data_IF_424282633245
#
_entry.id   IF_424282633245
#
_cell.length_a   1.000
_cell.length_b   1.000
_cell.length_c   1.000
_cell.angle_alpha   90.00
_cell.angle_beta   90.00
_cell.angle_gamma   90.00
#
_symmetry.space_group_name_H-M   'P 1'
#
loop_
_entity.id
_entity.type
_entity.pdbx_description
1 polymer ?
#
# COMPACT_ATOMS: atom_id res chain seq x y z
N UNK A 1 2.14 9.16 -19.07
CA UNK A 1 1.47 9.80 -18.47
C UNK A 1 1.56 11.35 -18.58
N UNK A 2 -0.13 11.65 -17.75
CA UNK A 2 0.14 13.44 -17.99
C UNK A 2 1.37 14.10 -16.94
N UNK A 3 1.36 15.17 -16.91
CA UNK A 3 2.13 16.14 -15.49
C UNK A 3 1.62 15.85 -14.76
N UNK A 4 0.11 15.65 -14.37
CA UNK A 4 -1.45 15.75 -13.56
C UNK A 4 -0.81 14.03 -12.77
N UNK A 5 -0.48 13.21 -13.53
CA UNK A 5 -0.93 11.71 -13.46
C UNK A 5 0.84 11.68 -12.85
N UNK A 6 1.62 12.11 -12.73
CA UNK A 6 3.11 12.18 -11.84
C UNK A 6 3.10 12.78 -10.97
N UNK A 7 2.44 13.86 -10.64
CA UNK A 7 1.72 14.60 -9.36
C UNK A 7 1.23 13.62 -8.71
N UNK A 8 0.03 13.23 -9.38
CA UNK A 8 -0.82 12.30 -8.11
C UNK A 8 -0.30 10.87 -7.68
N UNK A 9 0.53 10.42 -9.03
CA UNK A 9 1.75 9.31 -8.52
C UNK A 9 2.72 9.57 -7.27
N UNK A 10 2.98 10.84 -7.04
CA UNK A 10 4.50 11.27 -6.33
C UNK A 10 3.57 11.29 -5.10
N UNK A 11 2.40 12.05 -4.93
CA UNK A 11 1.27 12.19 -3.98
C UNK A 11 1.11 11.12 -3.68
N UNK A 12 0.69 10.29 -4.17
CA UNK A 12 0.08 8.99 -3.23
C UNK A 12 1.14 7.76 -2.85
N UNK A 13 2.40 8.17 -3.36
CA UNK A 13 3.39 7.23 -2.79
C UNK A 13 3.87 8.22 -1.47
N UNK A 14 3.85 9.17 -1.13
CA UNK A 14 4.29 9.85 -0.28
C UNK A 14 2.87 9.58 0.89
N UNK A 15 1.76 9.94 0.78
CA UNK A 15 -0.09 9.79 1.31
C UNK A 15 -0.17 8.00 1.50
N UNK A 16 0.66 7.04 1.13
CA UNK A 16 0.64 5.69 1.95
C UNK A 16 1.65 5.03 2.34
N UNK A 17 3.05 5.77 2.04
CA UNK A 17 4.49 5.56 2.82
C UNK A 17 4.26 6.26 4.61
N UNK A 18 3.14 7.53 4.78
CA UNK A 18 3.46 8.36 6.03
C UNK A 18 2.61 7.26 6.76
N UNK A 19 1.76 6.64 6.95
CA UNK A 19 0.83 6.13 6.99
C UNK A 19 1.15 4.92 9.09
N UNK A 20 2.49 4.76 8.63
CA UNK A 20 3.01 4.10 9.25
C UNK A 20 3.98 4.61 10.34
N UNK A 21 4.61 5.53 9.87
CA UNK A 21 5.13 7.18 11.08
C UNK A 21 3.79 7.51 11.82
N UNK A 22 2.66 7.63 11.25
CA UNK A 22 1.63 8.39 12.37
C UNK A 22 0.98 7.29 12.94
N UNK A 23 0.46 6.09 12.71
CA UNK A 23 0.09 5.11 13.51
C UNK A 23 1.20 4.82 14.39
N UNK A 24 2.49 4.55 14.12
CA UNK A 24 3.29 4.92 15.23
C UNK A 24 3.49 5.59 16.75
N UNK A 25 3.20 6.79 15.87
CA UNK A 25 3.01 8.00 16.70
C UNK A 25 1.70 7.73 17.94
N UNK A 26 0.98 7.62 16.99
CA UNK A 26 -0.48 7.27 17.98
C UNK A 26 -0.81 6.07 19.18
N UNK A 27 0.02 5.27 18.42
CA UNK A 27 -0.38 3.86 19.52
C UNK A 27 1.31 4.06 20.16
N UNK A 28 1.86 5.02 20.36
CA UNK A 28 3.19 5.17 20.98
C UNK A 28 2.84 6.67 22.13
N UNK A 29 1.39 7.04 22.06
CA UNK A 29 0.95 7.88 22.63
C UNK A 29 0.20 7.31 23.52
N UNK A 30 -0.34 5.93 23.10
CA UNK A 30 -1.29 5.38 24.38
C UNK A 30 -2.76 4.99 23.78
N UNK A 31 -2.67 5.75 22.22
CA UNK A 31 -4.14 5.07 21.51
C UNK A 31 -4.16 3.93 21.39
N UNK A 32 -5.21 3.16 21.85
CA UNK A 32 -5.39 1.50 21.73
C UNK A 32 -5.27 1.37 20.18
N UNK A 33 -4.60 0.51 19.61
CA UNK A 33 -4.86 0.39 18.04
C UNK A 33 -6.49 -0.37 16.99
N UNK A 34 -7.24 -0.57 18.42
CA UNK A 34 -8.61 -0.43 17.30
C UNK A 34 -9.06 1.06 17.33
N UNK A 35 -8.97 1.63 18.44
CA UNK A 35 -9.30 3.13 18.44
C UNK A 35 -8.70 4.14 17.42
N UNK A 36 -7.48 3.74 16.89
CA UNK A 36 -6.58 4.15 15.95
C UNK A 36 -7.01 4.08 14.88
N UNK A 37 -7.63 2.81 14.29
CA UNK A 37 -8.42 2.32 13.31
C UNK A 37 -9.65 2.41 12.75
N UNK A 38 -10.32 2.63 14.16
CA UNK A 38 -11.94 3.21 14.31
C UNK A 38 -12.08 4.72 13.96
N UNK A 39 -11.37 5.63 14.51
CA UNK A 39 -11.33 7.28 14.78
C UNK A 39 -11.17 7.31 12.89
N UNK A 40 -9.62 6.75 12.27
CA UNK A 40 -9.22 7.17 10.99
C UNK A 40 -9.92 6.85 10.04
N UNK A 41 -11.04 5.50 10.15
CA UNK A 41 -11.92 4.81 9.45
C UNK A 41 -13.35 6.65 9.21
N UNK A 42 -13.69 6.84 10.04
CA UNK A 42 -14.73 7.33 10.66
C UNK A 42 -14.52 8.33 10.35
N UNK A 43 -13.51 9.79 10.19
CA UNK A 43 -13.15 10.63 9.53
C UNK A 43 -13.12 10.34 7.94
N UNK A 44 -12.78 9.50 7.39
CA UNK A 44 -12.61 9.44 6.28
C UNK A 44 -13.81 8.68 5.83
N UNK A 45 -14.98 8.04 6.32
CA UNK A 45 -16.00 7.75 5.76
C UNK A 45 -17.29 9.13 6.09
N UNK A 46 -16.44 10.13 6.88
CA UNK A 46 -17.57 11.59 6.53
C UNK A 46 -17.39 12.01 5.60
N UNK A 47 -16.09 12.02 4.90
CA UNK A 47 -15.36 13.46 4.28
C UNK A 47 -16.09 12.46 2.46
N UNK A 48 -15.63 11.13 2.43
CA UNK A 48 -15.74 10.23 1.12
C UNK A 48 -17.66 10.28 0.77
N UNK A 49 -18.13 9.61 1.83
CA UNK A 49 -19.76 9.89 2.07
C UNK A 49 -20.41 11.25 1.74
N UNK A 50 -20.07 12.33 1.80
CA UNK A 50 -20.58 13.62 1.50
C UNK A 50 -20.05 14.15 0.29
N UNK A 51 -18.49 14.09 0.21
CA UNK A 51 -18.21 13.68 -1.50
C UNK A 51 -19.19 12.99 -1.91
N UNK A 52 -19.45 12.02 -2.35
CA UNK A 52 -20.07 11.19 -2.50
C UNK A 52 -21.88 11.36 -2.99
N UNK A 53 -21.97 11.98 -1.78
CA UNK A 53 -23.43 12.40 -1.93
C UNK A 53 -23.88 13.46 -2.32
N UNK A 54 -22.73 14.24 -2.69
CA UNK A 54 -23.14 15.63 -3.31
C UNK A 54 -22.50 15.33 -5.41
N UNK A 55 -21.71 14.09 -5.12
CA UNK A 55 -21.90 13.47 -6.20
C UNK A 55 -23.24 12.83 -7.11
N UNK A 56 -23.80 12.51 -6.37
CA UNK A 56 -25.11 11.49 -6.63
C UNK A 56 -25.09 9.92 -6.60
N UNK A 57 -23.43 9.69 -6.38
CA UNK A 57 -23.00 8.28 -6.72
C UNK A 57 -23.84 7.40 -5.54
N UNK A 58 -24.17 7.69 -4.34
CA UNK A 58 -24.82 6.66 -3.60
C UNK A 58 -25.75 5.42 -3.84
N UNK A 59 -26.45 6.10 -4.83
CA UNK A 59 -27.97 5.29 -4.94
C UNK A 59 -27.34 3.96 -5.66
N UNK A 60 -26.21 3.62 -6.60
CA UNK A 60 -25.74 2.28 -6.88
C UNK A 60 -25.18 1.54 -6.10
N UNK A 61 -24.78 1.99 -4.97
CA UNK A 61 -24.23 1.11 -3.64
C UNK A 61 -25.41 0.22 -3.38
N UNK A 62 -27.35 0.62 -3.42
CA UNK A 62 -28.00 -0.42 -3.30
C UNK A 62 -28.06 -1.86 -3.66
N UNK A 63 -28.43 -3.08 -2.86
CA UNK A 63 -27.84 -4.14 -3.64
C UNK A 63 -26.17 -4.67 -3.66
N UNK A 64 -25.36 -3.95 -3.10
CA UNK A 64 -23.77 -3.99 -3.10
C UNK A 64 -23.62 -4.25 -1.31
N UNK A 65 -24.47 -4.19 -1.06
CA UNK A 65 -24.60 -4.31 1.10
C UNK A 65 -23.19 -5.38 1.58
N UNK A 66 -23.95 -6.60 0.74
CA UNK A 66 -22.79 -7.67 1.31
C UNK A 66 -21.54 -7.72 0.41
N UNK A 67 -21.01 -7.04 -0.81
CA UNK A 67 -19.67 -7.25 -1.11
C UNK A 67 -19.21 -5.89 -0.50
N UNK A 68 -19.74 -4.76 0.01
CA UNK A 68 -19.33 -3.58 0.57
C UNK A 68 -19.16 -3.95 1.41
N UNK A 69 -19.50 -5.22 2.35
CA UNK A 69 -19.13 -5.44 3.82
C UNK A 69 -17.80 -6.76 4.16
N UNK A 70 -18.00 -7.66 2.91
CA UNK A 70 -16.96 -8.39 2.51
C UNK A 70 -15.19 -7.73 2.26
N UNK A 71 -15.25 -6.62 1.48
CA UNK A 71 -14.61 -5.61 0.86
C UNK A 71 -14.47 -4.93 2.41
N UNK A 72 -15.11 -4.13 2.67
CA UNK A 72 -14.65 -3.38 4.21
C UNK A 72 -14.07 -4.18 5.61
N UNK A 73 -14.40 -5.55 5.60
CA UNK A 73 -13.87 -6.34 6.71
C UNK A 73 -12.44 -6.92 6.08
N UNK A 74 -12.25 -7.64 4.90
CA UNK A 74 -10.73 -7.65 4.09
C UNK A 74 -9.69 -6.66 4.50
N UNK A 75 -10.27 -5.74 3.58
CA UNK A 75 -9.14 -4.43 2.83
C UNK A 75 -9.34 -3.53 4.40
N UNK A 76 -10.14 -3.18 5.49
CA UNK A 76 -9.97 -1.98 6.59
C UNK A 76 -10.18 -3.10 7.43
N UNK A 77 -11.41 -3.46 7.91
CA UNK A 77 -11.24 -3.92 9.29
C UNK A 77 -10.60 -4.84 10.63
N UNK A 78 -10.00 -5.76 9.19
CA UNK A 78 -8.81 -6.30 9.79
C UNK A 78 -7.59 -5.74 9.40
N UNK A 79 -6.92 -5.06 8.16
CA UNK A 79 -5.19 -4.61 8.10
C UNK A 79 -5.36 -3.44 9.25
N UNK A 80 -6.02 -2.37 9.68
CA UNK A 80 -6.07 -1.62 10.08
C UNK A 80 -5.66 -1.53 11.63
N UNK A 81 -6.43 -2.27 12.54
CA UNK A 81 -6.23 -2.48 13.93
C UNK A 81 -4.37 -3.46 13.90
N UNK A 82 -5.16 -4.40 12.77
CA UNK A 82 -3.92 -5.38 13.00
C UNK A 82 -2.51 -4.92 12.43
N UNK A 83 -1.97 -3.91 11.76
CA UNK A 83 -1.22 -3.23 11.73
C UNK A 83 -0.77 -2.14 12.96
N UNK A 84 -1.84 -1.05 13.40
CA UNK A 84 -1.69 -0.54 14.56
C UNK A 84 -1.32 -1.40 16.09
N UNK A 85 -1.70 -2.68 16.06
CA UNK A 85 -1.10 -3.40 17.12
C UNK A 85 -0.07 -4.16 17.20
N UNK A 86 0.23 -4.17 15.19
CA UNK A 86 1.75 -4.69 15.11
C UNK A 86 3.14 -3.47 15.42
N UNK A 87 2.87 -2.51 15.39
CA UNK A 87 3.24 -1.04 15.12
C UNK A 87 3.15 -1.05 16.84
N UNK A 88 2.52 -1.73 17.50
CA UNK A 88 2.96 -1.53 19.42
C UNK A 88 4.30 -2.33 19.36
N UNK A 89 4.81 -3.11 18.78
CA UNK A 89 5.63 -4.45 18.59
C UNK A 89 6.73 -4.34 18.11
N UNK A 90 6.98 -3.80 16.83
CA UNK A 90 7.52 -3.58 15.71
C UNK A 90 8.05 -2.26 15.39
N UNK A 91 8.94 -1.93 14.77
CA UNK A 91 9.49 -0.49 14.63
C UNK A 91 8.31 -0.49 13.12
N UNK A 92 7.75 0.71 12.78
CA UNK A 92 7.43 1.14 11.34
C UNK A 92 7.65 0.67 10.19
N UNK A 93 9.05 0.88 10.11
CA UNK A 93 9.74 0.72 8.88
C UNK A 93 9.44 -0.85 8.79
N UNK A 94 9.56 -1.82 9.76
CA UNK A 94 9.62 -2.87 9.65
C UNK A 94 8.42 -3.53 9.12
N UNK A 95 7.02 -2.64 9.61
CA UNK A 95 5.63 -2.50 9.32
C UNK A 95 5.28 -2.87 7.70
N UNK A 96 5.96 -1.44 7.26
CA UNK A 96 6.01 -1.41 6.24
C UNK A 96 6.65 -1.90 5.23
N UNK A 97 7.96 -2.47 5.45
CA UNK A 97 8.51 -3.82 4.52
C UNK A 97 7.26 -5.15 4.60
N UNK A 98 7.09 -5.84 5.91
CA UNK A 98 5.97 -6.81 5.52
C UNK A 98 4.46 -6.66 5.01
N UNK A 99 4.04 -5.32 4.90
CA UNK A 99 3.24 -4.95 3.77
C UNK A 99 3.70 -5.06 2.11
N UNK A 100 4.82 -4.86 2.31
CA UNK A 100 5.29 -4.44 0.84
C UNK A 100 5.11 -5.97 0.11
N UNK A 101 4.97 -7.17 0.86
CA UNK A 101 4.88 -8.26 0.36
C UNK A 101 3.26 -8.47 0.07
N UNK A 102 2.08 -7.44 -0.11
CA UNK A 102 0.71 -7.98 -0.41
C UNK A 102 0.76 -8.26 -2.48
N UNK A 103 1.17 -7.91 -3.05
CA UNK A 103 1.45 -8.70 -4.07
C UNK A 103 1.77 -10.37 -4.27
N UNK A 104 2.52 -10.30 -3.26
CA UNK A 104 3.12 -11.88 -3.66
C UNK A 104 2.00 -12.55 -2.95
N UNK A 105 1.14 -12.22 -1.58
CA UNK A 105 -0.22 -12.33 -1.30
C UNK A 105 -0.98 -12.64 -2.32
N UNK A 106 -1.18 -11.65 -3.19
CA UNK A 106 -2.14 -11.82 -4.14
C UNK A 106 -1.93 -12.91 -5.07
N UNK A 107 -0.75 -12.90 -5.54
CA UNK A 107 -0.09 -14.21 -6.76
C UNK A 107 -0.63 -15.50 -6.07
N UNK A 108 -0.30 -15.11 -4.89
CA UNK A 108 -0.88 -16.83 -4.09
C UNK A 108 -2.11 -16.99 -3.79
N UNK A 109 -2.63 -16.07 -3.74
CA UNK A 109 -4.24 -16.17 -3.45
C UNK A 109 -5.33 -16.34 -5.30
N UNK A 110 -4.02 -15.78 -6.24
CA UNK A 110 -4.88 -16.03 -7.56
C UNK A 110 -4.58 -17.79 -8.09
N UNK A 111 -3.89 -18.21 -7.54
CA UNK A 111 -3.39 -19.63 -7.87
C UNK A 111 -4.60 -21.03 -7.47
N UNK A 112 -5.41 -20.17 -6.83
CA UNK A 112 -7.14 -20.78 -6.47
C UNK A 112 -7.81 -20.07 -6.72
N UNK A 113 -8.30 -18.43 -6.75
CA UNK A 113 -9.19 -18.22 -7.03
C UNK A 113 -9.39 -17.05 -8.32
N UNK A 114 -8.23 -16.86 -9.03
CA UNK A 114 -8.37 -16.33 -10.30
C UNK A 114 -7.24 -16.60 -11.04
N UNK A 115 -7.78 -17.77 -11.77
CA UNK A 115 -6.81 -18.54 -13.13
C UNK A 115 -6.27 -17.39 -13.73
N UNK A 116 -6.80 -16.34 -14.10
CA UNK A 116 -6.10 -15.36 -14.90
C UNK A 116 -4.99 -14.15 -14.66
N UNK A 117 -4.54 -14.47 -13.17
CA UNK A 117 -3.91 -14.34 -12.74
C UNK A 117 -2.66 -14.83 -12.01
N UNK A 118 -2.62 -15.84 -12.48
CA UNK A 118 -1.95 -17.92 -11.63
C UNK A 118 -0.57 -17.36 -12.07
N UNK A 119 0.07 -17.12 -10.98
CA UNK A 119 1.81 -17.38 -11.35
C UNK A 119 2.20 -18.22 -11.98
N UNK A 120 2.58 -18.04 -12.83
CA UNK A 120 3.55 -19.29 -13.93
C UNK A 120 5.10 -19.00 -14.25
N UNK A 121 6.09 -19.85 -14.21
CA UNK A 121 7.14 -19.25 -14.79
C UNK A 121 8.10 -18.68 -13.93
N UNK A 122 8.64 -17.10 -14.56
CA UNK A 122 8.85 -16.55 -13.69
C UNK A 122 8.54 -15.87 -12.88
N UNK A 123 7.20 -15.74 -13.07
CA UNK A 123 6.10 -15.02 -11.54
C UNK A 123 6.35 -15.83 -11.07
N UNK A 124 6.26 -17.24 -10.41
CA UNK A 124 6.64 -18.31 -9.37
C UNK A 124 8.07 -18.13 -9.05
N UNK A 125 8.85 -17.90 -10.02
CA UNK A 125 10.20 -18.03 -9.02
C UNK A 125 10.00 -16.18 -8.22
N UNK A 126 8.98 -15.32 -9.04
CA UNK A 126 9.32 -14.09 -7.88
C UNK A 126 8.51 -13.85 -6.85
N UNK A 127 7.62 -15.18 -7.05
CA UNK A 127 6.88 -15.34 -5.35
C UNK A 127 7.66 -15.92 -4.05
N UNK A 128 8.45 -16.95 -4.87
CA UNK A 128 9.22 -18.11 -3.86
C UNK A 128 10.35 -17.00 -3.22
N UNK A 129 10.98 -16.22 -4.41
CA UNK A 129 11.94 -15.16 -3.58
C UNK A 129 11.64 -13.96 -2.91
N UNK A 130 9.92 -13.46 -3.23
CA UNK A 130 9.68 -12.93 -2.14
C UNK A 130 9.30 -12.77 -0.46
N UNK A 131 8.58 -14.61 -0.84
CA UNK A 131 7.88 -15.32 0.47
C UNK A 131 9.35 -15.51 1.07
N UNK A 132 10.71 -15.86 0.54
CA UNK A 132 11.72 -15.90 0.61
C UNK A 132 12.25 -14.82 1.66
N UNK A 133 12.36 -13.73 0.81
CA UNK A 133 12.51 -12.55 1.92
C UNK A 133 11.33 -12.03 2.95
N UNK A 134 9.87 -12.36 2.81
CA UNK A 134 8.99 -12.29 4.36
C UNK A 134 9.52 -12.84 5.28
N UNK A 135 10.49 -14.36 5.31
CA UNK A 135 10.45 -15.69 5.74
C UNK A 135 12.09 -14.85 6.78
N UNK A 136 12.87 -14.39 5.85
CA UNK A 136 14.54 -13.81 6.42
C UNK A 136 14.43 -12.62 7.22
N UNK A 137 13.57 -11.88 6.33
CA UNK A 137 13.27 -10.85 7.81
C UNK A 137 12.53 -11.05 8.83
N UNK A 138 11.59 -11.67 9.26
CA UNK A 138 11.06 -12.08 10.49
C UNK A 138 11.65 -13.18 11.08
N UNK A 139 12.60 -14.11 10.49
CA UNK A 139 13.74 -14.65 11.17
C UNK A 139 15.29 -13.96 11.58
N UNK A 140 15.39 -13.14 10.84
CA UNK A 140 16.45 -12.24 10.95
C UNK A 140 16.32 -11.20 12.63
N UNK A 141 15.31 -10.21 11.82
CA UNK A 141 15.42 -9.27 12.99
C UNK A 141 14.41 -9.60 13.80
N UNK A 142 13.06 -10.58 13.63
CA UNK A 142 12.32 -10.69 14.38
C UNK A 142 12.49 -11.55 15.50
N UNK A 143 13.24 -12.89 15.00
CA UNK A 143 13.24 -14.28 16.16
C UNK A 143 14.07 -13.89 17.27
N UNK A 144 13.29 -14.72 18.13
CA UNK A 144 13.89 -15.37 19.30
C UNK A 144 12.98 -14.12 20.52
N UNK A 145 12.41 -13.34 20.10
CA UNK A 145 11.27 -12.21 20.56
C UNK A 145 10.09 -12.42 20.35
N UNK A 146 9.33 -13.22 21.34
CA UNK A 146 7.87 -13.83 21.17
C UNK A 146 7.02 -12.36 20.60
N UNK A 147 6.94 -11.24 21.46
CA UNK A 147 6.30 -9.95 21.35
C UNK A 147 6.18 -9.53 19.76
N UNK A 148 7.11 -9.25 19.95
CA UNK A 148 7.78 -9.01 18.16
C UNK A 148 7.41 -9.71 16.91
N UNK A 149 7.22 -11.21 17.21
CA UNK A 149 6.68 -12.43 16.11
C UNK A 149 5.58 -12.39 16.48
N UNK A 150 4.48 -11.75 17.43
CA UNK A 150 3.38 -11.47 17.20
C UNK A 150 2.40 -10.08 16.58
N UNK A 151 3.41 -9.25 16.89
CA UNK A 151 3.29 -7.99 15.68
C UNK A 151 3.44 -7.99 14.80
N UNK A 152 4.61 -8.95 14.03
CA UNK A 152 5.16 -9.09 12.65
C UNK A 152 3.64 -10.23 12.43
N UNK A 153 3.34 -11.12 12.97
CA UNK A 153 2.25 -12.14 12.35
C UNK A 153 1.25 -11.24 11.66
N UNK A 154 0.31 -10.12 13.08
CA UNK A 154 -0.48 -9.34 12.74
C UNK A 154 -0.34 -8.40 11.37
N UNK A 155 1.03 -8.20 11.23
CA UNK A 155 0.97 -7.43 10.21
C UNK A 155 0.76 -8.24 8.83
N UNK A 156 1.16 -9.45 9.21
CA UNK A 156 1.56 -10.78 7.81
C UNK A 156 -0.18 -11.02 7.35
N UNK A 157 -1.08 -11.00 8.40
CA UNK A 157 -2.41 -11.59 8.25
C UNK A 157 -3.34 -9.99 7.88
N UNK A 158 -2.87 -8.44 7.97
CA UNK A 158 -3.16 -7.61 7.31
C UNK A 158 -2.60 -7.30 5.76
N UNK A 159 -1.60 -8.16 5.75
CA UNK A 159 -1.46 -7.85 4.08
C UNK A 159 -1.89 -9.08 3.07
N UNK A 160 -2.80 -10.29 3.98
CA UNK A 160 -3.33 -11.28 3.92
C UNK A 160 -4.95 -10.77 3.22
N UNK A 161 -5.29 -9.78 4.27
CA UNK A 161 -6.81 -8.94 4.24
C UNK A 161 -5.91 -7.92 2.59
N UNK A 162 -5.53 -7.25 2.59
CA UNK A 162 -5.09 -6.41 1.60
C UNK A 162 -4.97 -7.12 0.24
N UNK A 163 -4.30 -8.12 0.38
CA UNK A 163 -4.29 -9.12 -1.27
C UNK A 163 -6.03 -9.94 -1.40
N UNK A 164 -6.92 -9.82 -0.42
CA UNK A 164 -8.01 -10.61 -0.75
C UNK A 164 -9.44 -9.04 -1.00
N UNK A 165 -8.98 -8.18 -0.68
CA UNK A 165 -10.02 -6.86 -0.93
C UNK A 165 -9.84 -6.87 -2.37
N UNK A 166 -9.15 -6.62 -2.87
CA UNK A 166 -8.73 -6.05 -4.44
C UNK A 166 -9.74 -6.61 -5.27
N UNK A 167 -9.10 -8.44 -4.64
CA UNK A 167 -10.23 -9.44 -5.93
C UNK A 167 -11.82 -9.44 -5.52
N UNK A 168 -12.10 -8.95 -4.30
CA UNK A 168 -13.60 -9.04 -4.34
C UNK A 168 -13.69 -7.32 -5.21
N UNK A 169 -13.14 -6.29 -5.11
CA UNK A 169 -13.83 -4.83 -5.36
C UNK A 169 -13.59 -5.43 -6.64
N UNK A 170 -12.34 -6.16 -7.75
CA UNK A 170 -12.61 -6.27 -9.01
C UNK A 170 -14.02 -7.14 -9.42
N UNK A 171 -13.68 -7.64 -9.06
CA UNK A 171 -15.15 -9.07 -9.28
C UNK A 171 -16.71 -8.30 -9.20
N UNK A 172 -16.94 -7.40 -7.88
CA UNK A 172 -18.41 -6.79 -7.73
C UNK A 172 -18.83 -5.35 -7.35
N UNK A 173 -17.63 -4.51 -7.38
CA UNK A 173 -17.82 -3.40 -6.54
C UNK A 173 -16.54 -2.50 -8.01
N UNK A 174 -16.35 -3.20 -9.27
CA UNK A 174 -15.08 -2.12 -9.51
C UNK A 174 -15.85 -1.58 -10.71
N UNK A 175 -17.18 -0.96 -11.24
CA UNK A 175 -18.20 -0.75 -11.88
C UNK A 175 -18.81 0.80 -11.09
N UNK A 176 -18.34 0.50 -10.19
CA UNK A 176 -19.03 1.96 -8.96
C UNK A 176 -18.08 2.62 -8.70
N UNK A 177 -19.04 4.46 -8.26
CA UNK A 177 -17.85 5.24 -8.38
C UNK A 177 -16.94 5.17 -7.13
N UNK A 178 -15.51 5.18 -7.29
CA UNK A 178 -14.60 4.40 -6.10
C UNK A 178 -14.86 5.35 -4.82
N UNK A 179 -15.29 6.50 -4.85
CA UNK A 179 -15.65 7.54 -4.00
C UNK A 179 -16.60 7.46 -2.89
N UNK A 180 -17.59 6.63 -3.55
CA UNK A 180 -19.55 6.08 -2.89
C UNK A 180 -18.63 4.78 -2.20
N UNK A 181 -18.07 3.92 -3.17
CA UNK A 181 -17.79 2.55 -2.73
C UNK A 181 -16.71 2.36 -1.86
N UNK A 182 -15.39 3.79 -1.63
CA UNK A 182 -14.90 3.94 -0.60
C UNK A 182 -15.46 3.66 0.67
N UNK A 183 -16.15 5.58 0.95
CA UNK A 183 -16.97 5.87 1.68
C UNK A 183 -17.58 4.95 2.26
N UNK A 184 -18.76 4.53 1.25
CA UNK A 184 -19.68 3.33 1.89
C UNK A 184 -19.12 1.84 3.14
N UNK A 185 -17.82 1.64 2.34
CA UNK A 185 -17.07 0.65 2.45
C UNK A 185 -16.65 0.74 4.14
N UNK A 186 -15.78 2.23 4.08
CA UNK A 186 -15.22 2.36 5.35
C UNK A 186 -16.33 2.99 6.53
N UNK A 187 -17.92 3.28 5.69
CA UNK A 187 -18.84 3.13 6.65
C UNK A 187 -19.05 2.03 7.56
N UNK A 188 -19.41 1.03 6.69
CA UNK A 188 -19.45 -0.37 7.37
C UNK A 188 -18.34 -0.96 7.82
N UNK A 189 -17.13 -0.17 7.70
CA UNK A 189 -15.58 -1.02 8.71
C UNK A 189 -15.69 -0.26 9.91
N UNK A 190 -16.25 1.46 9.94
CA UNK A 190 -16.32 1.66 10.98
C UNK A 190 -17.54 0.99 12.46
N UNK A 191 -18.73 0.82 11.67
CA UNK A 191 -19.47 -0.18 12.16
C UNK A 191 -18.82 -1.26 12.68
N UNK A 192 -18.51 -2.49 12.11
CA UNK A 192 -17.65 -3.56 12.86
C UNK A 192 -16.25 -3.15 13.58
N UNK A 193 -15.74 -1.57 13.46
CA UNK A 193 -14.87 -1.56 14.24
C UNK A 193 -15.45 -0.96 15.52
N UNK A 194 -16.71 -0.56 15.42
CA UNK A 194 -16.85 0.04 16.94
C UNK A 194 -16.78 -0.14 17.92
N UNK A 195 -17.45 -1.68 18.15
CA UNK A 195 -17.44 -2.25 19.46
C UNK A 195 -15.76 -2.94 19.78
N UNK A 196 -15.30 -2.59 19.12
CA UNK A 196 -13.39 -2.65 19.52
C UNK A 196 -13.31 -1.88 20.38
N UNK A 197 -13.22 -0.24 19.62
CA UNK A 197 -12.78 1.02 20.38
C UNK A 197 -13.67 1.28 21.08
N UNK A 198 -14.70 0.67 21.49
CA UNK A 198 -15.60 1.03 22.56
C UNK A 198 -15.18 0.07 23.35
N UNK A 199 -14.60 -1.02 23.78
CA UNK A 199 -14.50 -1.85 24.92
C UNK A 199 -12.75 -1.98 25.55
N UNK A 200 -12.20 -0.76 24.40
CA UNK A 200 -10.86 -0.33 24.84
C UNK A 200 -10.66 0.96 24.03
N UNK A 201 -11.37 1.89 25.36
CA UNK A 201 -11.32 3.33 24.56
C UNK A 201 -9.71 4.03 25.04
N UNK A 202 -9.32 5.04 24.88
CA UNK A 202 -8.04 5.91 25.17
C UNK A 202 -8.70 6.40 26.45
N UNK A 203 -7.65 5.78 27.46
CA UNK A 203 -7.42 5.63 29.00
C UNK A 203 -7.03 6.90 29.31
N UNK A 204 -6.87 7.97 28.66
CA UNK A 204 -6.28 9.23 28.99
C UNK A 204 -6.71 10.14 27.63
N UNK A 205 -6.92 11.41 27.40
CA UNK A 205 -6.98 12.14 26.37
C UNK A 205 -5.92 12.29 25.67
N UNK A 206 -5.50 11.63 24.14
CA UNK A 206 -4.11 11.53 23.28
C UNK A 206 -3.85 13.20 23.11
N UNK A 207 -2.68 12.87 22.85
CA UNK A 207 -1.13 14.64 23.31
C UNK A 207 -1.84 15.34 22.18
N UNK A 208 -1.02 16.66 21.94
CA UNK A 208 -1.25 17.11 20.43
C UNK A 208 -0.64 16.23 19.17
N UNK A 209 -0.02 15.17 19.29
CA UNK A 209 0.50 14.02 18.06
C UNK A 209 0.03 13.60 18.12
N UNK A 210 -0.72 12.42 19.09
CA UNK A 210 -1.76 11.87 19.11
C UNK A 210 -3.03 11.69 18.25
N UNK A 211 -3.37 13.08 18.57
CA UNK A 211 -4.49 13.90 17.99
C UNK A 211 -4.32 14.35 16.51
N UNK A 212 -3.37 14.65 16.11
CA UNK A 212 -2.34 14.83 14.59
C UNK A 212 -2.21 13.82 14.61
N UNK A 213 -1.61 12.87 14.75
CA UNK A 213 -1.84 11.59 13.83
C UNK A 213 -2.90 10.86 13.48
N UNK A 214 -3.77 10.45 14.63
CA UNK A 214 -5.66 10.04 14.18
C UNK A 214 -6.21 11.55 13.17
N UNK A 215 -5.40 12.54 13.01
CA UNK A 215 -6.30 13.12 11.59
C UNK A 215 -5.33 13.46 10.47
N UNK A 216 -4.24 13.14 10.66
CA UNK A 216 -3.27 12.84 9.73
C UNK A 216 -3.60 11.60 8.40
N UNK A 217 -4.04 10.58 9.69
CA UNK A 217 -4.46 9.13 8.92
C UNK A 217 -5.87 9.46 8.77
N UNK A 218 -6.47 9.86 9.00
CA UNK A 218 -8.20 10.07 8.42
C UNK A 218 -8.29 10.53 7.64
N UNK A 219 -7.96 12.24 7.29
CA UNK A 219 -7.92 12.87 6.22
C UNK A 219 -6.71 12.88 4.92
N UNK A 220 -5.80 13.26 5.18
CA UNK A 220 -4.81 13.05 4.51
C UNK A 220 -4.37 11.33 3.57
N UNK A 221 -4.04 10.25 4.64
CA UNK A 221 -3.51 9.03 4.53
C UNK A 221 -5.20 8.42 3.87
N UNK A 222 -6.61 8.80 4.54
CA UNK A 222 -6.79 7.63 3.55
C UNK A 222 -7.95 8.46 2.93
N UNK A 223 -9.25 9.65 3.38
CA UNK A 223 -9.69 10.59 2.52
C UNK A 223 -9.13 10.87 1.42
N UNK A 224 -8.18 11.96 1.25
CA UNK A 224 -7.65 12.93 0.55
C UNK A 224 -7.05 11.57 -0.43
N UNK A 225 -6.17 10.81 -0.26
CA UNK A 225 -5.60 10.00 -0.60
C UNK A 225 -6.37 8.98 -1.95
N UNK A 226 -7.26 8.27 -0.97
CA UNK A 226 -8.85 7.76 -2.06
C UNK A 226 -8.92 8.44 -3.18
N UNK A 227 -9.28 9.40 -2.95
CA UNK A 227 -9.34 10.90 -4.01
C UNK A 227 -8.64 10.75 -5.17
N UNK A 228 -7.66 10.91 -4.77
CA UNK A 228 -6.17 11.12 -5.45
C UNK A 228 -6.11 9.85 -6.23
N UNK A 229 -6.09 8.83 -5.70
CA UNK A 229 -5.74 7.10 -5.71
C UNK A 229 -6.91 7.23 -7.07
N UNK A 230 -8.22 7.08 -6.89
CA UNK A 230 -9.25 6.94 -7.85
C UNK A 230 -9.22 7.87 -9.12
N UNK A 231 -8.92 9.30 -9.26
CA UNK A 231 -8.66 9.95 -10.22
C UNK A 231 -7.41 9.15 -11.02
N UNK A 232 -6.59 9.04 -10.21
CA UNK A 232 -5.37 8.39 -10.90
C UNK A 232 -5.56 7.08 -11.35
N UNK A 233 -6.23 6.03 -10.86
CA UNK A 233 -6.90 5.13 -11.37
C UNK A 233 -7.41 4.98 -12.73
N UNK A 234 -8.40 5.75 -12.72
CA UNK A 234 -8.97 6.52 -14.15
C UNK A 234 -8.14 6.42 -15.20
N UNK A 235 -7.08 7.62 -14.86
CA UNK A 235 -5.95 7.83 -15.64
C UNK A 235 -5.46 6.93 -16.47
N UNK A 236 -4.68 6.48 -15.65
CA UNK A 236 -3.18 5.23 -15.42
C UNK A 236 -3.41 3.73 -15.48
N UNK A 237 -4.83 3.15 -15.09
CA UNK A 237 -5.16 2.31 -15.24
C UNK A 237 -4.56 1.25 -13.58
N UNK A 238 -5.07 0.42 -13.45
CA UNK A 238 -4.85 -0.73 -12.19
C UNK A 238 -3.49 -0.89 -12.02
N UNK A 239 -2.77 -1.59 -13.17
CA UNK A 239 -1.27 -2.20 -13.64
C UNK A 239 -0.29 -0.84 -13.58
N UNK A 240 -0.60 0.41 -13.55
CA UNK A 240 -0.16 1.15 -13.74
C UNK A 240 0.50 1.81 -12.15
N UNK A 241 -1.06 2.18 -11.10
CA UNK A 241 -1.40 3.10 -10.16
C UNK A 241 -0.93 1.69 -9.26
N UNK A 242 -0.66 0.25 -9.41
CA UNK A 242 -0.23 -0.42 -8.56
C UNK A 242 1.39 -0.53 -8.31
N UNK A 243 2.08 0.22 -8.92
CA UNK A 243 3.29 0.25 -8.88
C UNK A 243 3.61 1.25 -7.51
N UNK A 244 2.78 2.07 -6.93
CA UNK A 244 3.06 2.83 -5.86
C UNK A 244 2.95 1.70 -4.58
N UNK A 245 3.10 0.75 -4.70
CA UNK A 245 3.34 -0.28 -3.65
C UNK A 245 4.83 -0.89 -3.53
N UNK A 246 5.77 -0.52 -4.59
CA UNK A 246 6.94 -0.43 -4.64
C UNK A 246 7.88 0.76 -3.75
N UNK A 247 7.18 1.91 -4.00
CA UNK A 247 7.64 3.19 -3.65
C UNK A 247 7.36 3.37 -1.89
N UNK A 248 6.27 2.98 -2.04
CA UNK A 248 5.44 2.99 -0.29
C UNK A 248 6.32 2.80 1.00
N UNK A 249 7.27 1.18 1.06
CA UNK A 249 7.82 0.85 1.88
C UNK A 249 9.27 1.88 1.80
N UNK A 250 9.72 2.16 0.94
CA UNK A 250 10.78 3.25 0.99
C UNK A 250 10.57 4.61 1.22
N UNK A 251 9.55 5.04 1.38
CA UNK A 251 9.16 6.18 1.94
C UNK A 251 8.96 5.81 3.78
N UNK A 252 8.21 5.17 4.08
CA UNK A 252 7.93 4.57 5.09
C UNK A 252 8.97 4.18 6.36
N UNK A 253 10.35 3.45 5.56
CA UNK A 253 11.64 3.39 6.27
C UNK A 253 12.41 4.51 6.13
N UNK A 254 12.33 5.12 5.23
CA UNK A 254 12.54 6.81 5.23
C UNK A 254 12.84 7.59 5.95
N UNK A 255 11.14 7.40 6.56
CA UNK A 255 10.48 8.47 8.00
C UNK A 255 10.49 7.84 8.87
N UNK A 256 10.53 6.33 9.57
CA UNK A 256 11.18 5.92 10.70
C UNK A 256 12.75 6.30 10.71
N UNK A 257 13.48 6.03 9.84
CA UNK A 257 14.96 6.52 9.51
C UNK A 257 14.92 7.89 10.70
N UNK A 258 14.34 8.41 9.59
CA UNK A 258 14.73 10.09 9.36
C UNK A 258 13.73 10.53 10.34
N UNK A 259 12.96 10.35 11.47
CA UNK A 259 11.73 10.96 12.14
C UNK A 259 12.07 10.16 13.50
N UNK A 260 12.05 8.58 13.40
CA UNK A 260 11.58 8.37 14.77
C UNK A 260 12.73 7.49 15.41
N UNK A 261 13.82 8.03 14.39
CA UNK A 261 15.57 7.67 14.68
C UNK A 261 15.61 5.93 14.53
N UNK A 262 14.35 5.10 13.76
CA UNK A 262 15.00 3.61 13.90
C UNK A 262 16.15 2.94 12.91
N UNK A 263 16.58 1.90 13.23
CA UNK A 263 17.57 1.28 12.55
C UNK A 263 17.37 0.30 11.94
N UNK A 264 16.87 -0.27 10.87
CA UNK A 264 16.54 -1.22 10.03
C UNK A 264 17.32 -2.29 10.21
N UNK A 265 17.37 -3.29 10.97
CA UNK A 265 18.41 -4.44 10.64
C UNK A 265 18.88 -5.01 9.25
N UNK A 266 19.88 -5.70 9.18
CA UNK A 266 20.24 -6.72 8.06
C UNK A 266 18.78 -7.15 7.37
N UNK A 267 18.85 -8.26 7.88
CA UNK A 267 17.46 -8.78 7.55
C UNK A 267 16.30 -8.00 7.21
N UNK A 268 16.34 -6.65 7.87
CA UNK A 268 15.19 -5.90 7.22
C UNK A 268 15.66 -5.31 5.66
N UNK A 269 16.80 -4.76 5.92
CA UNK A 269 17.06 -4.30 4.52
C UNK A 269 17.31 -5.37 3.34
N UNK A 270 17.28 -6.54 3.29
CA UNK A 270 17.79 -7.48 2.62
C UNK A 270 16.54 -8.50 2.11
N UNK A 271 15.39 -8.60 3.48
CA UNK A 271 14.10 -8.70 3.02
C UNK A 271 13.31 -7.68 2.38
N UNK A 272 13.60 -6.33 2.53
CA UNK A 272 13.14 -4.87 1.62
C UNK A 272 13.42 -5.76 -0.13
N UNK A 273 14.73 -5.96 -0.35
CA UNK A 273 15.13 -5.72 -1.58
C UNK A 273 14.51 -7.15 -2.11
N UNK A 274 14.80 -8.23 -1.07
CA UNK A 274 14.18 -10.02 -1.79
C UNK A 274 12.70 -9.38 -2.04
N UNK A 275 11.48 -8.94 -1.48
CA UNK A 275 10.13 -9.05 -1.32
C UNK A 275 10.17 -7.96 -2.72
N UNK A 276 10.84 -6.98 -3.10
CA UNK A 276 10.72 -5.38 -3.75
C UNK A 276 11.03 -6.76 -5.08
N UNK A 277 12.08 -7.21 -5.17
CA UNK A 277 12.61 -7.94 -6.13
C UNK A 277 11.41 -9.04 -6.68
N UNK A 278 10.84 -9.86 -5.56
CA UNK A 278 9.76 -11.06 -5.87
C UNK A 278 9.16 -10.61 -6.31
N UNK A 279 7.97 -9.15 -5.81
CA UNK A 279 7.10 -8.49 -6.21
C UNK A 279 7.09 -8.13 -7.45
N UNK A 280 8.40 -7.49 -7.80
CA UNK A 280 7.94 -7.20 -9.47
C UNK A 280 8.36 -8.03 -10.46
N UNK A 281 9.31 -9.46 -10.22
CA UNK A 281 8.96 -10.71 -10.96
C UNK A 281 7.85 -11.36 -11.16
N UNK A 282 6.88 -11.16 -9.74
CA UNK A 282 5.60 -11.62 -9.58
C UNK A 282 4.49 -11.04 -9.95
N UNK A 283 4.68 -9.63 -10.60
CA UNK A 283 3.76 -9.04 -11.30
C UNK A 283 4.41 -8.82 -12.97
N UNK A 284 5.12 -9.65 -13.50
CA UNK A 284 5.62 -9.13 -14.98
C UNK A 284 6.51 -8.41 -15.20
N UNK A 285 7.62 -7.93 -14.24
CA UNK A 285 8.11 -7.04 -14.08
C UNK A 285 8.24 -5.65 -14.75
N UNK A 286 6.63 -4.68 -14.75
CA UNK A 286 6.50 -3.53 -14.79
C UNK A 286 7.03 -2.87 -13.96
N UNK A 287 8.02 -2.18 -14.93
CA UNK A 287 8.63 -0.62 -14.59
C UNK A 287 7.87 0.16 -13.87
N UNK A 288 8.20 1.09 -12.90
CA UNK A 288 7.65 1.94 -12.56
C UNK A 288 7.47 2.95 -13.74
N UNK A 289 6.19 3.73 -14.52
CA UNK A 289 6.39 4.55 -15.74
C UNK A 289 6.98 6.07 -15.55
N UNK A 290 8.06 6.02 -16.47
CA UNK A 290 9.26 6.79 -16.53
C UNK A 290 10.23 6.11 -16.36
N UNK A 291 10.29 5.12 -15.78
CA UNK A 291 12.33 4.13 -16.01
C UNK A 291 12.06 3.31 -17.08
N UNK A 292 11.04 2.96 -17.82
CA UNK A 292 10.72 2.32 -18.87
C UNK A 292 11.43 3.02 -20.27
N UNK A 293 10.38 4.43 -19.96
CA UNK A 293 11.19 5.09 -21.06
C UNK A 293 12.40 6.01 -21.26
N UNK A 294 13.20 5.90 -19.77
CA UNK A 294 14.53 6.12 -19.54
C UNK A 294 15.62 4.99 -20.33
N UNK A 295 15.14 3.67 -19.63
CA UNK A 295 15.84 2.47 -19.88
C UNK A 295 15.78 2.44 -21.80
N UNK A 296 14.61 3.10 -22.53
CA UNK A 296 14.68 2.85 -23.93
C UNK A 296 15.55 3.95 -24.36
N UNK A 297 15.09 4.94 -23.73
CA UNK A 297 16.35 6.17 -24.42
C UNK A 297 17.94 5.58 -24.32
N UNK A 298 18.11 5.58 -23.27
CA UNK A 298 19.81 4.87 -22.83
C UNK A 298 19.89 3.52 -23.60
N UNK A 299 19.11 2.54 -24.11
CA UNK A 299 19.36 1.46 -25.57
C UNK A 299 19.02 2.60 -26.52
N UNK A 300 18.19 3.27 -26.62
CA UNK A 300 18.38 3.90 -28.31
C UNK A 300 19.88 4.49 -28.49
N UNK A 301 20.35 5.30 -27.07
CA UNK A 301 21.28 6.12 -27.33
C UNK A 301 22.47 4.73 -27.65
N UNK A 302 22.72 3.44 -26.84
CA UNK A 302 23.61 2.41 -26.98
C UNK A 302 23.22 2.16 -28.70
N UNK A 303 22.32 2.33 -29.41
CA UNK A 303 22.26 1.39 -30.57
C UNK A 303 22.27 2.35 -31.58
N UNK A 304 22.84 4.05 -31.59
CA UNK A 304 22.81 4.78 -32.55
C UNK A 304 24.03 4.89 -33.21
N UNK A 305 24.47 4.34 -34.46
CA UNK A 305 25.70 4.35 -35.28
C UNK A 305 26.34 5.37 -35.00
N UNK A 306 27.21 5.31 -34.14
CA UNK A 306 28.51 6.62 -34.51
C UNK A 306 29.02 6.90 -36.00
N UNK A 307 27.83 8.16 -36.00
CA UNK A 307 28.77 8.66 -37.12
C UNK A 307 29.73 9.00 -37.31
N UNK A 308 31.14 7.58 -37.82
CA UNK A 308 32.14 8.46 -38.10
C UNK A 308 32.14 9.05 -38.93
N UNK A 309 32.72 10.74 -38.70
CA UNK A 309 32.85 11.91 -39.70
C UNK A 309 33.95 11.43 -40.50
N UNK A 310 33.49 10.65 -41.78
CA UNK A 310 34.45 11.03 -42.97
C UNK A 310 34.45 11.78 -43.05
N UNK A 311 36.31 12.36 -43.17
CA UNK A 311 36.95 13.66 -43.48
C UNK A 311 36.72 13.41 -44.75
N UNK A 312 36.09 13.70 -45.87
CA UNK A 312 36.32 13.60 -47.62
C UNK A 312 37.61 14.60 -47.96
N UNK A 313 38.52 13.76 -48.75
CA UNK A 313 39.54 14.09 -49.40
C UNK A 313 39.04 14.81 -50.31
N UNK A 314 39.20 16.26 -50.31
CA UNK A 314 39.20 17.36 -51.93
C UNK A 314 40.44 16.63 -52.57
N UNK A 315 40.25 16.34 -53.91
CA UNK A 315 41.37 16.12 -54.93
C UNK A 315 40.80 17.26 -55.74
N UNK A 316 41.59 18.28 -55.71
CA UNK A 316 41.32 19.04 -57.08
C UNK A 316 42.53 18.71 -58.12
N UNK A 317 41.93 19.45 -59.49
CA UNK A 317 42.07 18.95 -60.84
C UNK A 317 43.90 18.78 -61.48
#
# INVERSE_FOLDING_TARGET
MSARAWVAFGCMSALWGIPYLFIKLAVDDGVPPAFVAWSRVVLAAVVLLALAWRAGSLGPLRGKGRWLAAYAFLEISIPFPMIAFGEQHVASSLAAIIIASVPLFIALLAIRFDQSERATGRRLVGLFVGLGGVVALVGIDVGGRGDELLGAGAIVLAAMGYAAGPMIFKRHLGELDPRATMGGSLAIAALFLTPFALLDPPHAVPTGDGLIAIFVLGIFCTAIAFVIFSGLLMEVGAGRAAVITYINPVVAVGLGVAVLGERPGAGAIAGLLLILAGSWLSTDGRLPPGLAGALERVRARRRAPSHTTGTALVQDP
#
